data_IF_174792849907
#
_entry.id   IF_174792849907
#
_cell.length_a   1.000
_cell.length_b   1.000
_cell.length_c   1.000
_cell.angle_alpha   90.00
_cell.angle_beta   90.00
_cell.angle_gamma   90.00
#
_symmetry.space_group_name_H-M   'P 1'
#
loop_
_entity.id
_entity.type
_entity.pdbx_description
1 polymer ?
#
# COMPACT_ATOMS: atom_id res chain seq x y z
N UNK A 1 32.07 9.02 28.23
CA UNK A 1 32.26 9.32 26.48
C UNK A 1 31.78 7.96 26.91
N UNK A 2 30.69 7.84 25.47
CA UNK A 2 30.23 6.69 25.15
C UNK A 2 30.65 6.70 23.73
N UNK A 3 31.27 5.44 22.97
CA UNK A 3 31.85 5.41 22.04
C UNK A 3 30.24 4.99 21.05
N UNK A 4 29.61 5.82 20.42
CA UNK A 4 28.69 5.27 19.70
C UNK A 4 29.48 4.41 18.27
N UNK A 5 29.52 3.33 18.02
CA UNK A 5 29.28 2.36 16.94
C UNK A 5 28.36 3.14 15.87
N UNK A 6 28.75 3.44 14.91
CA UNK A 6 28.55 3.23 13.82
C UNK A 6 28.02 2.23 13.35
N UNK A 7 26.98 1.71 13.16
CA UNK A 7 26.56 0.41 12.04
C UNK A 7 25.91 1.11 10.63
N UNK A 8 27.21 0.66 9.28
CA UNK A 8 26.33 1.18 8.25
C UNK A 8 25.27 0.08 7.80
N UNK A 9 24.17 0.34 7.43
CA UNK A 9 23.03 -0.25 6.99
C UNK A 9 23.42 -1.24 5.96
N UNK A 10 22.55 -2.37 6.02
CA UNK A 10 23.09 -3.70 4.94
C UNK A 10 22.81 -2.54 3.07
N UNK A 11 23.96 -3.02 2.36
CA UNK A 11 23.47 -3.01 1.20
C UNK A 11 23.30 -3.81 0.82
N UNK A 12 21.63 -3.55 0.13
CA UNK A 12 21.21 -4.38 -0.44
C UNK A 12 21.73 -4.72 -2.52
N UNK A 13 22.59 -5.45 -2.17
CA UNK A 13 23.32 -5.46 -3.57
C UNK A 13 22.66 -6.64 -4.73
N UNK A 14 21.76 -5.82 -5.68
CA UNK A 14 21.05 -6.58 -6.84
C UNK A 14 21.86 -6.96 -7.37
N UNK A 15 23.01 -8.07 -7.25
CA UNK A 15 23.82 -8.66 -8.37
C UNK A 15 23.28 -9.16 -9.34
N UNK A 16 23.15 -9.00 -10.42
CA UNK A 16 23.30 -9.58 -11.57
C UNK A 16 23.95 -11.08 -11.92
N UNK A 17 23.53 -12.14 -12.29
CA UNK A 17 24.11 -13.00 -12.86
C UNK A 17 25.90 -13.65 -12.99
N UNK A 18 25.47 -12.08 -14.23
CA UNK A 18 26.90 -12.08 -15.05
C UNK A 18 27.63 -10.82 -15.06
N UNK A 19 28.07 -10.57 -13.88
CA UNK A 19 28.54 -8.75 -13.48
C UNK A 19 29.12 -7.76 -14.47
N UNK A 20 28.30 -7.86 -15.66
CA UNK A 20 28.54 -6.74 -16.62
C UNK A 20 27.41 -5.05 -16.18
N UNK A 21 27.71 -3.93 -16.33
CA UNK A 21 27.90 -2.96 -15.99
C UNK A 21 27.45 -2.86 -17.59
N UNK A 22 25.98 -2.14 -18.11
CA UNK A 22 25.54 -1.76 -19.02
C UNK A 22 26.68 -0.59 -19.50
N UNK A 23 27.42 -0.65 -20.67
CA UNK A 23 27.75 0.73 -20.97
C UNK A 23 27.02 1.98 -21.95
N UNK A 24 27.09 2.71 -21.77
CA UNK A 24 26.03 4.13 -22.04
C UNK A 24 26.22 4.19 -23.54
N UNK A 25 26.96 3.59 -24.27
CA UNK A 25 26.82 3.88 -25.53
C UNK A 25 26.23 2.78 -26.63
N UNK A 26 25.37 2.32 -25.76
CA UNK A 26 24.49 1.30 -26.79
C UNK A 26 23.05 1.46 -27.60
N UNK A 27 22.78 3.02 -27.03
CA UNK A 27 20.77 3.81 -27.05
C UNK A 27 21.31 4.52 -28.80
N UNK A 28 22.48 4.59 -29.61
CA UNK A 28 22.65 4.94 -30.72
C UNK A 28 22.38 4.40 -32.03
N UNK A 29 22.07 3.89 -32.59
CA UNK A 29 21.40 2.92 -33.99
C UNK A 29 20.69 1.91 -33.95
N UNK A 30 19.60 1.83 -34.11
CA UNK A 30 18.70 0.96 -34.37
C UNK A 30 16.98 0.75 -33.86
N UNK A 31 16.36 1.13 -35.19
CA UNK A 31 14.80 1.05 -34.55
C UNK A 31 14.20 -0.01 -33.84
N UNK A 32 14.87 -0.48 -32.23
CA UNK A 32 14.31 -1.65 -31.57
C UNK A 32 12.78 -0.87 -31.41
N UNK A 33 11.57 -1.68 -31.12
CA UNK A 33 10.23 -0.99 -30.52
C UNK A 33 10.30 -1.37 -28.84
N UNK A 34 10.47 -0.46 -28.08
CA UNK A 34 10.27 -0.25 -26.66
C UNK A 34 9.74 -1.48 -26.27
N UNK A 35 8.58 -1.46 -27.37
CA UNK A 35 7.42 -2.94 -26.87
C UNK A 35 7.86 -3.74 -27.11
N UNK A 36 8.62 -3.95 -27.70
CA UNK A 36 8.91 -5.35 -28.01
C UNK A 36 10.38 -5.56 -27.32
N UNK A 37 10.99 -5.46 -26.91
CA UNK A 37 12.04 -5.60 -25.74
C UNK A 37 10.98 -5.70 -24.22
N UNK A 38 10.10 -4.65 -23.58
CA UNK A 38 9.38 -5.18 -22.75
C UNK A 38 8.67 -6.43 -23.27
N UNK A 39 8.00 -6.63 -24.09
CA UNK A 39 7.31 -8.22 -24.62
C UNK A 39 8.32 -9.26 -24.08
N UNK A 40 9.59 -9.19 -24.58
CA UNK A 40 11.08 -9.90 -24.87
C UNK A 40 11.25 -10.29 -23.06
N UNK A 41 10.97 -9.10 -22.02
CA UNK A 41 11.68 -9.16 -21.01
C UNK A 41 11.03 -9.67 -19.60
N UNK A 42 9.19 -9.77 -20.34
CA UNK A 42 8.32 -10.30 -19.31
C UNK A 42 8.25 -11.34 -19.80
N UNK A 43 9.38 -11.86 -20.85
CA UNK A 43 8.77 -13.51 -21.07
C UNK A 43 9.92 -14.34 -21.15
N UNK A 44 10.10 -14.32 -19.51
CA UNK A 44 10.41 -15.44 -18.87
C UNK A 44 9.72 -16.46 -19.08
N UNK A 45 10.43 -17.61 -20.15
CA UNK A 45 9.62 -19.09 -20.26
C UNK A 45 9.98 -19.85 -19.24
N UNK A 46 9.23 -20.17 -18.43
CA UNK A 46 8.84 -21.46 -17.35
C UNK A 46 8.95 -22.74 -18.17
N UNK A 47 10.00 -23.67 -18.19
CA UNK A 47 9.81 -24.67 -19.06
C UNK A 47 8.34 -25.66 -18.72
N UNK A 48 7.60 -25.61 -19.35
CA UNK A 48 6.68 -26.64 -19.35
C UNK A 48 5.00 -25.45 -19.44
N UNK A 49 4.67 -25.22 -20.61
CA UNK A 49 3.32 -24.83 -20.88
C UNK A 49 2.97 -23.28 -20.49
N UNK A 50 2.31 -22.37 -21.65
CA UNK A 50 1.81 -21.55 -21.64
C UNK A 50 1.71 -20.52 -20.37
N UNK A 51 2.55 -19.54 -20.59
CA UNK A 51 2.67 -17.97 -19.59
C UNK A 51 1.48 -17.69 -19.44
N UNK A 52 1.11 -18.22 -18.05
CA UNK A 52 -0.15 -17.90 -17.40
C UNK A 52 -0.06 -16.65 -17.40
N UNK A 53 -0.94 -15.90 -17.93
CA UNK A 53 -1.29 -14.12 -18.19
C UNK A 53 -1.63 -13.70 -16.70
N UNK A 54 -0.57 -13.06 -16.26
CA UNK A 54 -0.65 -12.39 -14.75
C UNK A 54 -2.09 -11.47 -14.39
N UNK A 55 -2.75 -12.19 -13.81
CA UNK A 55 -4.14 -11.54 -13.28
C UNK A 55 -3.33 -11.10 -12.22
N UNK A 56 -3.79 -10.13 -12.28
CA UNK A 56 -3.37 -8.82 -11.20
C UNK A 56 -4.23 -8.24 -9.80
N UNK A 57 -5.86 -8.69 -10.44
CA UNK A 57 -7.12 -8.81 -9.34
C UNK A 57 -7.03 -10.28 -8.55
N UNK A 58 -6.70 -11.00 -9.40
CA UNK A 58 -6.38 -12.48 -8.04
C UNK A 58 -5.80 -12.01 -7.68
N UNK A 59 -4.37 -11.56 -7.78
CA UNK A 59 -3.53 -11.67 -7.16
C UNK A 59 -3.41 -10.74 -5.62
N UNK A 60 -4.01 -9.70 -6.33
CA UNK A 60 -4.23 -8.39 -4.81
C UNK A 60 -5.43 -9.02 -3.83
N UNK A 61 -6.39 -9.46 -4.49
CA UNK A 61 -7.30 -10.55 -3.55
C UNK A 61 -6.55 -11.61 -2.87
N UNK A 62 -5.83 -12.78 -3.20
CA UNK A 62 -5.47 -13.17 -2.70
C UNK A 62 -4.86 -12.69 -1.37
N UNK A 63 -3.64 -11.65 -1.76
CA UNK A 63 -2.69 -11.06 -0.97
C UNK A 63 -3.92 -9.95 0.11
N UNK A 64 -4.68 -9.60 -0.05
CA UNK A 64 -5.45 -8.75 0.94
C UNK A 64 -6.27 -9.68 1.82
N UNK A 65 -7.04 -10.99 1.52
CA UNK A 65 -7.49 -12.03 2.31
C UNK A 65 -6.58 -12.40 3.36
N UNK A 66 -4.89 -12.76 2.96
CA UNK A 66 -4.49 -13.27 3.51
C UNK A 66 -3.56 -12.74 4.39
N UNK A 67 -3.51 -11.20 4.34
CA UNK A 67 -3.26 -10.45 5.34
C UNK A 67 -4.63 -10.06 6.11
N UNK A 68 -5.37 -10.02 5.97
CA UNK A 68 -6.61 -10.37 7.07
C UNK A 68 -6.33 -11.27 7.59
N UNK A 69 -6.65 -12.70 7.23
CA UNK A 69 -6.99 -13.65 8.06
C UNK A 69 -5.58 -14.05 8.49
N UNK A 70 -4.13 -13.80 8.96
CA UNK A 70 -3.04 -13.80 9.31
C UNK A 70 -2.80 -12.72 10.59
N UNK A 71 -4.02 -11.46 10.09
CA UNK A 71 -3.56 -10.44 11.04
C UNK A 71 -2.55 -9.90 10.75
N UNK A 72 -2.09 -9.86 9.52
CA UNK A 72 -0.13 -9.23 9.73
C UNK A 72 -0.17 -7.85 10.20
N UNK A 73 -1.14 -7.00 10.05
CA UNK A 73 -1.46 -5.73 10.22
C UNK A 73 -1.60 -4.86 11.56
N UNK A 74 -1.69 -6.31 12.85
CA UNK A 74 -2.56 -6.09 13.46
C UNK A 74 -1.72 -5.74 14.66
N UNK A 75 -1.55 -5.04 15.69
CA UNK A 75 -0.98 -5.10 17.01
C UNK A 75 -1.58 -5.58 18.53
N UNK A 76 -0.92 -6.09 18.95
CA UNK A 76 -1.46 -6.05 20.54
C UNK A 76 -1.17 -4.85 21.36
N UNK A 77 -1.49 -4.61 22.31
CA UNK A 77 -0.94 -3.78 23.37
C UNK A 77 0.34 -3.90 23.99
N UNK A 78 0.08 -4.93 24.56
CA UNK A 78 1.55 -5.59 25.32
C UNK A 78 2.64 -5.99 24.05
N UNK A 79 2.90 -6.41 22.89
CA UNK A 79 3.74 -6.33 21.75
C UNK A 79 4.82 -6.08 22.36
N UNK A 80 6.04 -6.85 22.06
CA UNK A 80 7.36 -6.34 22.88
C UNK A 80 7.91 -5.86 22.30
N UNK A 81 7.96 -5.88 20.87
CA UNK A 81 8.57 -5.15 19.74
C UNK A 81 8.73 -3.92 20.10
N UNK A 82 9.86 -2.80 19.60
CA UNK A 82 9.76 -1.64 19.44
C UNK A 82 8.89 -0.85 18.64
N UNK A 83 8.14 -0.06 20.09
CA UNK A 83 6.45 0.70 18.90
C UNK A 83 6.82 1.61 17.98
N UNK A 84 5.90 1.49 16.84
CA UNK A 84 5.74 3.04 15.79
C UNK A 84 4.21 2.92 15.82
N UNK A 85 4.01 4.13 15.97
CA UNK A 85 2.42 4.68 15.50
C UNK A 85 2.60 5.43 14.29
N UNK A 86 1.94 5.17 13.86
CA UNK A 86 1.43 5.80 12.35
C UNK A 86 0.18 6.67 11.88
N UNK A 87 0.06 7.65 12.01
CA UNK A 87 -1.66 8.10 11.99
C UNK A 87 -1.68 8.95 10.68
N UNK A 88 -2.57 8.30 10.04
CA UNK A 88 -3.26 9.33 8.79
C UNK A 88 -4.14 10.20 9.40
N UNK A 89 -4.15 11.41 8.79
CA UNK A 89 -5.83 11.96 8.65
C UNK A 89 -6.61 11.37 8.18
N UNK A 90 -8.06 11.06 9.52
CA UNK A 90 -8.81 10.26 9.27
C UNK A 90 -10.02 11.06 7.98
N UNK A 91 -10.44 10.45 7.10
CA UNK A 91 -11.16 11.44 6.05
C UNK A 91 -12.46 11.54 6.45
N UNK A 92 -13.10 13.06 5.94
CA UNK A 92 -14.20 12.96 6.21
C UNK A 92 -15.47 12.19 4.89
N UNK A 93 -16.38 11.29 5.84
CA UNK A 93 -17.14 10.79 4.66
C UNK A 93 -18.30 11.00 4.06
N UNK A 94 -18.18 12.62 3.59
CA UNK A 94 -18.75 13.09 2.56
C UNK A 94 -19.13 13.11 1.04
N UNK A 95 -17.90 12.09 0.53
CA UNK A 95 -18.34 11.75 -0.71
C UNK A 95 -17.38 10.81 -0.92
N UNK A 96 -17.05 10.29 -2.33
CA UNK A 96 -16.16 8.69 -2.42
C UNK A 96 -14.33 9.84 -2.36
N UNK A 97 -14.17 8.30 -1.97
CA UNK A 97 -12.48 8.45 -1.88
C UNK A 97 -11.90 9.09 -3.35
N UNK A 98 -10.94 9.96 -3.44
CA UNK A 98 -10.08 11.20 -4.45
C UNK A 98 -8.97 10.93 -4.48
N UNK A 99 -7.90 11.31 -5.27
CA UNK A 99 -6.72 11.15 -6.00
C UNK A 99 -5.52 12.06 -4.18
N UNK A 100 -6.58 12.48 -3.96
CA UNK A 100 -5.82 13.81 -2.41
C UNK A 100 -5.98 12.62 -1.42
N UNK A 101 -6.79 11.37 -1.16
CA UNK A 101 -6.56 10.66 -0.65
C UNK A 101 -5.96 9.68 -0.94
N UNK A 102 -6.03 9.10 -2.44
CA UNK A 102 -4.84 8.00 -2.63
C UNK A 102 -3.89 8.48 -2.29
N UNK A 103 -3.15 9.66 -2.41
CA UNK A 103 -1.74 10.21 -2.12
C UNK A 103 -1.59 9.86 -1.10
N UNK A 104 -2.37 10.82 0.35
CA UNK A 104 -2.34 10.85 1.83
C UNK A 104 -2.27 9.23 2.19
N UNK A 105 -2.97 7.98 1.80
CA UNK A 105 -3.22 6.99 2.49
C UNK A 105 -1.67 5.93 1.94
N UNK A 106 -1.13 6.32 0.46
CA UNK A 106 -0.30 5.90 0.39
C UNK A 106 1.25 6.00 0.69
N UNK A 107 1.33 7.35 1.21
CA UNK A 107 2.51 7.81 1.99
C UNK A 107 2.49 6.88 3.63
N UNK A 108 1.31 6.95 4.29
CA UNK A 108 0.90 6.41 4.99
C UNK A 108 1.17 5.06 5.15
N UNK A 109 0.51 4.10 4.19
CA UNK A 109 1.13 2.87 4.10
C UNK A 109 2.59 2.24 3.76
N UNK A 110 3.12 3.05 3.13
CA UNK A 110 4.81 3.08 2.60
C UNK A 110 5.47 3.56 4.00
N UNK A 111 5.10 4.25 4.88
CA UNK A 111 5.53 4.23 5.92
C UNK A 111 5.96 3.05 7.20
N UNK A 112 4.31 2.75 7.21
CA UNK A 112 3.82 1.05 7.65
C UNK A 112 4.46 0.49 7.55
N UNK A 113 4.68 0.05 6.57
CA UNK A 113 5.34 -1.11 5.46
C UNK A 113 7.07 -0.88 6.15
N UNK A 114 7.63 0.29 6.15
CA UNK A 114 8.60 0.00 6.10
C UNK A 114 9.08 -0.05 7.35
N UNK A 115 8.54 0.58 8.37
CA UNK A 115 8.61 0.19 10.12
C UNK A 115 8.38 -1.25 10.71
N UNK A 116 7.39 -2.04 9.81
CA UNK A 116 7.10 -3.72 9.84
C UNK A 116 8.36 -4.12 9.36
N UNK A 117 8.60 -3.91 8.33
CA UNK A 117 10.37 -4.51 7.52
C UNK A 117 11.47 -4.31 8.60
N UNK A 118 11.57 -3.27 9.27
CA UNK A 118 12.70 -2.83 10.42
C UNK A 118 11.98 -3.84 11.62
N UNK A 119 11.10 -4.46 11.80
CA UNK A 119 10.72 -5.29 12.67
C UNK A 119 10.28 -4.91 14.22
N UNK A 120 9.41 -3.58 13.71
CA UNK A 120 8.56 -2.65 15.14
C UNK A 120 7.41 -3.81 15.05
N UNK A 121 7.04 -3.40 15.67
CA UNK A 121 5.54 -3.41 16.30
C UNK A 121 4.57 -1.92 15.80
N UNK A 122 3.94 -2.21 14.84
CA UNK A 122 3.51 -0.96 13.82
C UNK A 122 2.13 -0.28 14.38
N UNK A 123 1.68 0.51 14.76
CA UNK A 123 0.10 0.72 15.80
C UNK A 123 -0.22 1.50 14.28
N UNK A 124 -0.97 1.16 13.26
CA UNK A 124 -1.41 2.00 11.81
C UNK A 124 -3.12 2.05 12.09
N UNK A 125 -3.58 2.81 13.04
CA UNK A 125 -5.54 3.05 13.30
C UNK A 125 -6.02 3.58 11.93
N UNK A 126 -6.83 3.48 11.64
CA UNK A 126 -7.82 4.33 10.71
C UNK A 126 -9.42 4.43 11.20
N UNK A 127 -10.00 5.68 10.64
CA UNK A 127 -11.46 5.79 11.20
C UNK A 127 -11.86 7.11 10.38
N UNK A 128 -13.07 7.37 10.67
CA UNK A 128 -13.70 8.39 10.02
C UNK A 128 -14.00 9.34 10.62
N UNK A 129 -13.87 10.62 10.01
CA UNK A 129 -14.69 11.95 11.02
C UNK A 129 -16.05 12.12 10.75
N UNK A 130 -17.00 11.76 10.90
CA UNK A 130 -18.02 11.20 10.70
C UNK A 130 -19.34 12.45 11.24
N UNK A 131 -18.66 13.16 12.32
CA UNK A 131 -19.33 14.10 12.99
C UNK A 131 -18.68 15.57 12.86
N UNK A 132 -20.10 16.24 12.43
CA UNK A 132 -19.31 17.60 11.14
C UNK A 132 -20.12 18.38 10.48
N UNK A 133 -19.99 19.51 9.80
CA UNK A 133 -20.67 19.89 8.79
C UNK A 133 -20.53 19.68 7.23
N UNK A 134 -19.57 18.71 6.99
CA UNK A 134 -19.32 18.22 6.07
C UNK A 134 -19.94 16.96 5.67
N UNK A 135 -20.34 16.21 6.59
CA UNK A 135 -21.33 15.32 6.30
C UNK A 135 -23.08 15.40 6.55
N UNK A 136 -22.95 16.26 7.48
CA UNK A 136 -24.48 16.86 7.55
C UNK A 136 -24.70 17.65 6.51
N UNK A 137 -24.12 18.68 5.84
CA UNK A 137 -24.73 19.12 4.34
C UNK A 137 -24.91 18.44 3.52
N UNK A 138 -24.00 17.35 3.13
CA UNK A 138 -24.16 16.10 2.51
C UNK A 138 -24.96 15.43 2.25
N UNK A 139 -25.78 15.13 3.29
CA UNK A 139 -26.77 14.59 3.87
C UNK A 139 -28.30 15.44 3.80
N UNK A 140 -28.00 16.99 3.97
CA UNK A 140 -29.13 17.42 3.57
C UNK A 140 -29.46 18.12 2.17
N UNK A 141 -28.31 17.92 1.31
CA UNK A 141 -28.42 17.66 -0.04
C UNK A 141 -29.21 16.71 -0.80
N UNK A 142 -28.91 15.38 -0.47
CA UNK A 142 -29.20 14.13 -0.91
C UNK A 142 -30.70 13.94 -0.18
N UNK A 143 -30.93 14.84 0.74
CA UNK A 143 -32.56 14.55 1.38
C UNK A 143 -32.51 13.27 2.21
N UNK A 144 -31.18 13.29 2.65
CA UNK A 144 -31.18 11.48 3.69
C UNK A 144 -30.84 12.04 4.95
N UNK A 145 -31.33 10.96 6.04
CA UNK A 145 -30.78 11.27 7.32
C UNK A 145 -29.15 11.26 7.50
N UNK A 146 -28.92 11.72 8.40
CA UNK A 146 -27.26 11.96 8.59
C UNK A 146 -26.50 10.77 8.69
N UNK A 147 -26.86 9.95 9.45
CA UNK A 147 -26.32 8.89 9.53
C UNK A 147 -26.51 7.56 9.00
N UNK A 148 -27.54 7.48 8.27
CA UNK A 148 -27.75 6.56 6.57
C UNK A 148 -27.11 7.19 5.69
N UNK A 149 -26.45 7.86 5.17
CA UNK A 149 -25.48 8.85 4.47
C UNK A 149 -24.35 8.53 4.91
N UNK A 150 -24.39 8.90 6.56
CA UNK A 150 -22.81 8.44 6.54
C UNK A 150 -21.78 7.24 6.78
N UNK A 151 -23.06 5.95 6.88
CA UNK A 151 -22.57 4.99 7.42
C UNK A 151 -22.37 4.11 5.83
N UNK A 152 -23.37 4.53 4.63
CA UNK A 152 -23.17 4.12 3.44
C UNK A 152 -21.71 4.77 2.87
N UNK A 153 -21.63 5.95 3.40
CA UNK A 153 -19.98 6.85 2.39
C UNK A 153 -18.94 6.13 3.06
N UNK A 154 -18.72 5.61 4.76
CA UNK A 154 -17.83 4.79 5.45
C UNK A 154 -17.88 3.17 4.84
N UNK A 155 -18.65 2.65 4.14
CA UNK A 155 -18.74 1.45 3.79
C UNK A 155 -17.88 1.60 2.49
N UNK A 156 -18.40 2.49 1.75
CA UNK A 156 -17.73 3.00 0.19
C UNK A 156 -16.48 3.36 0.37
N UNK A 157 -15.63 4.27 1.85
CA UNK A 157 -14.61 4.31 1.65
C UNK A 157 -13.59 3.17 2.19
N UNK A 158 -14.20 2.71 3.10
CA UNK A 158 -13.40 1.39 3.49
C UNK A 158 -13.23 0.11 2.74
N UNK A 159 -14.18 0.20 1.39
CA UNK A 159 -13.95 -1.18 0.09
C UNK A 159 -13.01 -0.59 -0.63
N UNK A 160 -12.98 1.13 -0.80
CA UNK A 160 -11.91 2.07 -1.66
C UNK A 160 -10.49 2.00 -0.80
N UNK A 161 -10.46 1.88 0.25
CA UNK A 161 -9.04 2.17 1.48
C UNK A 161 -8.35 0.31 0.90
N UNK A 162 -9.61 -0.85 1.34
CA UNK A 162 -9.33 -1.98 0.69
C UNK A 162 -8.78 -2.67 -0.07
N UNK A 163 -9.24 -1.70 -1.45
CA UNK A 163 -8.89 -2.14 -3.28
C UNK A 163 -7.71 -1.42 -3.19
N UNK A 164 -7.07 -0.35 -2.42
CA UNK A 164 -5.97 0.39 -2.70
C UNK A 164 -4.87 -0.69 -1.97
N UNK A 165 -5.38 -1.66 -1.25
CA UNK A 165 -4.27 -2.04 -0.72
C UNK A 165 -3.44 -1.56 0.75
N UNK A 166 -4.07 -0.02 1.02
CA UNK A 166 -3.98 0.21 2.07
C UNK A 166 -3.53 -0.60 3.88
N UNK A 167 -2.55 -0.78 4.44
CA UNK A 167 -2.26 -1.78 5.39
C UNK A 167 -3.07 -0.51 6.71
N UNK A 168 -3.89 -1.21 7.79
CA UNK A 168 -4.36 -0.85 8.72
C UNK A 168 -4.87 -1.69 9.78
N UNK A 169 -4.93 -1.35 11.19
CA UNK A 169 -5.56 -2.07 12.05
C UNK A 169 -6.57 -2.02 12.21
N UNK A 170 -7.86 -2.18 11.56
CA UNK A 170 -9.43 -2.05 11.41
C UNK A 170 -10.28 -2.27 12.70
N UNK A 171 -9.67 -3.08 13.82
CA UNK A 171 -9.37 -3.21 14.99
C UNK A 171 -9.83 -1.41 15.81
N UNK A 172 -8.87 -0.98 15.72
CA UNK A 172 -8.77 0.33 16.30
C UNK A 172 -9.60 1.61 15.73
#
# INVERSE_FOLDING_TARGET
MVEVKSSSPPRVLWLRPDGATPRRDALKSGGVDASSLLKKAIGVAYPGGMARAYDVTAVERRWQEHWHDEGTYQIENDDPREKFYALCMYPYPSGPAHQGHVRNYTFGDLVVRYQTMLGKGVLSPIGFDSFGLPAENAAIKTGTHPRVFTDARIAELTASLTRLGAVYDWRR
#
